data_IF_897064082306
#
_entry.id   IF_897064082306
#
_cell.length_a   1.000
_cell.length_b   1.000
_cell.length_c   1.000
_cell.angle_alpha   90.00
_cell.angle_beta   90.00
_cell.angle_gamma   90.00
#
_symmetry.space_group_name_H-M   'P 1'
#
loop_
_entity.id
_entity.type
_entity.pdbx_description
1 polymer ?
#
# COMPACT_ATOMS: atom_id res chain seq x y z
N UNK A 1 -2.70 -4.94 -7.47
CA UNK A 1 -2.61 -4.90 -6.28
C UNK A 1 -1.19 -5.57 -5.65
N UNK A 2 -0.19 -4.49 -5.25
CA UNK A 2 0.56 -5.02 -4.43
C UNK A 2 0.55 -5.60 -2.86
N UNK A 3 0.83 -7.03 -3.07
CA UNK A 3 0.43 -7.41 -1.17
C UNK A 3 -1.05 -7.71 -1.44
N UNK A 4 -1.64 -8.87 -1.40
CA UNK A 4 -2.54 -9.83 -1.43
C UNK A 4 -2.56 -10.48 0.20
N UNK A 5 -2.46 -9.56 1.26
CA UNK A 5 -2.87 -10.53 2.87
C UNK A 5 -4.30 -9.61 3.12
N UNK A 6 -4.12 -9.41 4.44
CA UNK A 6 -5.37 -9.29 5.20
C UNK A 6 -5.77 -7.69 4.27
N UNK A 7 -4.81 -6.88 4.74
CA UNK A 7 -5.50 -5.30 3.39
C UNK A 7 -5.71 -5.16 2.37
N UNK A 8 -4.93 -5.93 1.13
CA UNK A 8 -4.84 -6.46 -0.04
C UNK A 8 -6.60 -7.37 -0.51
N UNK A 9 -6.77 -7.91 0.33
CA UNK A 9 -8.23 -9.10 0.09
C UNK A 9 -9.34 -8.00 0.34
N UNK A 10 -9.01 -7.07 1.48
CA UNK A 10 -10.40 -6.54 1.93
C UNK A 10 -10.63 -5.25 0.69
N UNK A 11 -9.26 -4.45 0.01
CA UNK A 11 -9.31 -3.93 -0.90
C UNK A 11 -9.84 -4.70 -2.68
N UNK A 12 -9.20 -5.36 -2.60
CA UNK A 12 -9.56 -6.57 -3.91
C UNK A 12 -11.37 -6.54 -3.57
N UNK A 13 -12.25 -6.94 -2.56
CA UNK A 13 -12.87 -7.33 -2.48
C UNK A 13 -13.91 -6.06 -2.68
N UNK A 14 -13.40 -4.89 -1.96
CA UNK A 14 -14.37 -3.98 -2.48
C UNK A 14 -14.28 -3.45 -4.04
N UNK A 15 -13.21 -3.38 -4.58
CA UNK A 15 -12.97 -3.13 -6.10
C UNK A 15 -13.43 -4.37 -6.53
N UNK A 16 -14.05 -5.58 -6.89
CA UNK A 16 -14.75 -6.29 -7.24
C UNK A 16 -16.26 -5.54 -7.65
N UNK A 17 -16.40 -5.09 -6.64
CA UNK A 17 -17.52 -4.74 -6.46
C UNK A 17 -18.09 -2.97 -7.41
N UNK A 18 -17.21 -2.37 -8.11
CA UNK A 18 -16.88 -1.89 -8.77
C UNK A 18 -16.78 -2.38 -9.93
N UNK A 19 -16.83 -3.53 -10.41
CA UNK A 19 -16.75 -4.15 -11.89
C UNK A 19 -14.87 -4.29 -12.08
N UNK A 20 -14.25 -3.71 -10.92
CA UNK A 20 -12.70 -3.78 -11.57
C UNK A 20 -12.37 -5.24 -11.92
N UNK A 21 -10.88 -5.75 -12.73
CA UNK A 21 -10.25 -6.94 -12.71
C UNK A 21 -9.27 -6.49 -11.85
N UNK A 22 -8.95 -7.23 -10.85
CA UNK A 22 -8.27 -7.66 -9.97
C UNK A 22 -6.91 -8.41 -10.78
N UNK A 23 -5.64 -8.19 -10.59
CA UNK A 23 -4.66 -8.81 -10.62
C UNK A 23 -3.87 -8.27 -9.52
N UNK A 24 -2.49 -9.62 -9.05
CA UNK A 24 -1.66 -9.12 -7.23
C UNK A 24 -0.29 -9.82 -7.79
N UNK A 25 0.74 -9.02 -7.39
CA UNK A 25 1.72 -9.32 -6.37
C UNK A 25 2.01 -9.78 -5.44
N UNK A 26 2.63 -10.54 -5.31
CA UNK A 26 2.84 -10.65 -3.63
C UNK A 26 4.37 -11.63 -3.55
N UNK A 27 4.76 -12.29 -2.48
CA UNK A 27 5.94 -12.78 -2.11
C UNK A 27 5.62 -14.15 -2.33
N UNK A 28 4.71 -15.28 -2.49
CA UNK A 28 3.95 -16.49 -2.92
C UNK A 28 2.49 -16.06 -3.21
N UNK A 29 2.60 -16.96 -4.57
CA UNK A 29 1.16 -16.88 -4.74
C UNK A 29 -0.25 -17.95 -4.32
N UNK A 30 -1.03 -17.02 -3.97
CA UNK A 30 -2.23 -17.47 -3.32
C UNK A 30 -2.99 -18.58 -4.09
N UNK A 31 -3.06 -19.71 -3.49
CA UNK A 31 -3.73 -20.69 -4.62
C UNK A 31 -4.96 -20.62 -4.03
N UNK A 32 -5.44 -19.85 -2.98
CA UNK A 32 -6.98 -19.79 -2.58
C UNK A 32 -7.64 -17.98 -3.39
N UNK A 33 -7.33 -18.09 -4.47
CA UNK A 33 -7.46 -16.87 -4.76
C UNK A 33 -7.41 -17.36 -6.63
N UNK A 34 -8.94 -16.06 -6.73
CA UNK A 34 -8.70 -16.86 -8.60
C UNK A 34 -8.03 -15.75 -9.30
N UNK A 35 -7.54 -14.55 -8.81
CA UNK A 35 -6.79 -13.30 -9.21
C UNK A 35 -5.68 -13.69 -9.86
N UNK A 36 -5.36 -13.09 -11.33
CA UNK A 36 -4.29 -13.56 -11.81
C UNK A 36 -2.77 -13.23 -11.11
N UNK A 37 -2.17 -13.76 -11.12
CA UNK A 37 -0.67 -13.62 -10.14
C UNK A 37 -0.01 -13.22 -10.84
N UNK A 38 0.84 -11.83 -10.99
CA UNK A 38 2.68 -11.53 -11.16
C UNK A 38 3.57 -11.72 -10.73
N UNK A 39 4.72 -12.42 -11.09
CA UNK A 39 5.92 -12.63 -10.20
C UNK A 39 6.51 -11.28 -10.22
N UNK A 40 6.37 -10.39 -10.88
CA UNK A 40 7.18 -9.02 -11.23
C UNK A 40 6.06 -7.97 -10.91
N UNK A 41 6.31 -6.88 -10.10
CA UNK A 41 5.58 -5.60 -10.20
C UNK A 41 5.48 -4.94 -10.92
N UNK A 42 6.90 -4.82 -11.67
CA UNK A 42 6.77 -3.98 -13.63
C UNK A 42 5.83 -4.90 -14.38
N UNK A 43 5.59 -6.24 -13.96
CA UNK A 43 4.61 -6.80 -15.21
C UNK A 43 3.07 -6.56 -14.73
N UNK A 44 2.73 -6.66 -13.38
CA UNK A 44 1.54 -6.34 -12.63
C UNK A 44 1.52 -4.79 -13.39
N UNK A 45 2.31 -3.46 -13.20
CA UNK A 45 2.43 -2.25 -13.70
C UNK A 45 1.89 -1.81 -14.88
N UNK A 46 2.56 -2.88 -15.98
CA UNK A 46 2.16 -2.56 -17.34
C UNK A 46 0.31 -2.92 -17.32
N UNK A 47 0.33 -3.91 -17.11
CA UNK A 47 -1.14 -4.40 -17.02
C UNK A 47 -2.71 -3.78 -15.87
N UNK A 48 -1.95 -2.74 -15.05
CA UNK A 48 -2.82 -1.88 -14.61
C UNK A 48 -2.90 -0.48 -14.74
N UNK A 49 -4.36 -0.06 -14.85
CA UNK A 49 -4.41 1.39 -14.54
C UNK A 49 -4.30 1.75 -12.99
N UNK A 50 -4.77 1.07 -12.16
CA UNK A 50 -4.24 1.21 -10.69
C UNK A 50 -3.41 0.52 -10.02
N UNK A 51 -2.36 0.80 -9.11
CA UNK A 51 -1.62 -0.02 -8.85
C UNK A 51 -1.56 0.54 -7.33
N UNK A 52 -2.07 -0.40 -6.78
CA UNK A 52 -2.21 0.07 -4.92
C UNK A 52 -1.42 -1.01 -4.46
N UNK A 53 -0.39 -0.34 -3.35
CA UNK A 53 0.02 -0.73 -2.44
C UNK A 53 -0.44 -0.95 -1.19
N UNK A 54 0.22 -2.45 -1.18
CA UNK A 54 -0.22 -2.60 0.52
C UNK A 54 0.39 -3.95 1.39
N UNK A 55 1.59 -3.87 0.77
CA UNK A 55 2.44 -4.79 1.17
C UNK A 55 3.25 -4.63 2.34
N UNK A 56 3.64 -5.17 3.57
CA UNK A 56 5.12 -5.12 4.34
C UNK A 56 6.08 -4.60 3.42
N UNK A 57 6.68 -3.17 4.76
CA UNK A 57 7.49 -2.85 4.33
C UNK A 57 8.89 -3.87 5.23
N UNK A 58 10.05 -4.30 4.39
CA UNK A 58 11.01 -5.50 4.31
C UNK A 58 12.34 -4.44 3.53
N UNK A 59 13.82 -5.29 4.18
CA UNK A 59 14.51 -5.19 3.12
C UNK A 59 14.41 -5.25 1.31
N UNK A 60 13.40 -6.07 1.17
CA UNK A 60 13.56 -6.83 -0.48
C UNK A 60 12.35 -5.79 -0.83
N UNK A 61 11.27 -4.80 -0.10
CA UNK A 61 10.63 -4.24 -0.77
C UNK A 61 10.50 -2.72 -0.40
N UNK A 62 11.87 -2.43 0.35
CA UNK A 62 12.11 -1.17 0.18
C UNK A 62 12.41 -0.67 -1.56
N UNK A 63 11.78 0.17 -2.17
CA UNK A 63 11.36 0.97 -2.49
C UNK A 63 11.27 0.26 -3.71
N UNK A 64 10.41 -0.77 -3.78
CA UNK A 64 9.61 -1.73 -4.88
C UNK A 64 9.10 -1.24 -6.11
N UNK A 65 8.68 0.12 -5.51
CA UNK A 65 7.85 1.02 -6.90
C UNK A 65 9.14 1.91 -7.57
N UNK A 66 10.16 1.88 -7.40
CA UNK A 66 11.00 2.68 -8.18
C UNK A 66 10.57 3.27 -9.52
N UNK A 67 11.31 3.97 -9.85
CA UNK A 67 11.27 4.74 -11.48
C UNK A 67 10.36 3.87 -12.77
N UNK A 68 11.31 2.60 -12.93
CA UNK A 68 10.75 2.06 -13.97
C UNK A 68 9.35 1.35 -13.79
N UNK A 69 8.86 1.31 -12.32
CA UNK A 69 7.67 0.39 -11.95
C UNK A 69 6.42 1.63 -12.31
N UNK A 70 6.88 2.84 -11.60
CA UNK A 70 6.56 4.19 -12.26
C UNK A 70 5.83 4.27 -13.68
N UNK A 71 7.27 4.62 -14.50
CA UNK A 71 6.92 4.65 -16.22
C UNK A 71 5.89 3.37 -16.56
N UNK A 72 6.26 2.23 -16.19
CA UNK A 72 5.61 0.85 -16.56
C UNK A 72 3.88 1.14 -16.39
N UNK A 73 3.85 1.63 -15.24
CA UNK A 73 2.12 2.18 -15.14
C UNK A 73 1.75 3.14 -15.80
N UNK A 74 2.41 4.35 -15.70
CA UNK A 74 2.45 5.03 -17.78
C UNK A 74 1.53 6.30 -16.96
N UNK A 75 1.09 6.97 -18.03
CA UNK A 75 0.42 8.62 -18.12
C UNK A 75 -1.04 8.32 -17.93
N UNK A 76 -1.24 7.35 -17.81
CA UNK A 76 -2.92 7.25 -17.68
C UNK A 76 -3.35 5.94 -16.14
N UNK A 77 -1.66 5.95 -16.30
CA UNK A 77 -1.94 5.00 -14.65
C UNK A 77 -2.11 5.72 -13.11
N UNK A 78 -2.96 5.00 -11.81
CA UNK A 78 -2.59 6.16 -10.98
C UNK A 78 -1.75 4.70 -9.27
N UNK A 79 -1.08 5.41 -8.85
CA UNK A 79 -0.40 5.29 -7.85
C UNK A 79 -1.18 5.14 -6.58
N UNK A 80 -1.39 3.93 -5.64
CA UNK A 80 -1.89 4.41 -3.99
C UNK A 80 -1.19 3.62 -3.21
N UNK A 81 -0.88 4.11 -2.42
CA UNK A 81 0.15 3.82 -1.42
C UNK A 81 -0.92 3.86 0.17
N UNK A 82 -0.93 2.82 0.59
CA UNK A 82 -1.44 2.90 1.62
C UNK A 82 -0.51 1.99 2.71
N UNK A 83 0.79 1.52 2.56
CA UNK A 83 1.47 0.64 3.07
C UNK A 83 2.48 1.37 4.00
N UNK A 84 3.68 1.59 3.35
CA UNK A 84 4.60 2.70 4.25
C UNK A 84 5.11 3.44 2.83
N UNK A 85 5.99 4.61 2.97
CA UNK A 85 6.44 5.48 2.13
C UNK A 85 7.82 4.85 1.80
N UNK A 86 8.21 4.18 2.15
CA UNK A 86 9.38 3.51 1.93
C UNK A 86 9.88 2.50 0.92
N UNK A 87 8.37 2.22 0.76
CA UNK A 87 8.05 0.94 -0.43
C UNK A 87 7.75 1.55 -2.21
N UNK A 88 7.75 3.06 -1.95
CA UNK A 88 8.47 3.86 -3.23
C UNK A 88 9.54 4.76 -2.51
N UNK A 89 10.02 4.94 -4.51
CA UNK A 89 11.18 5.44 -4.26
C UNK A 89 10.46 7.24 -4.60
N UNK A 90 10.23 8.13 -3.06
CA UNK A 90 9.55 8.83 -3.38
C UNK A 90 10.04 10.49 -3.98
N UNK A 91 11.39 10.58 -4.21
CA UNK A 91 12.10 11.05 -4.99
C UNK A 91 11.54 11.22 -6.43
N UNK A 92 11.71 9.74 -7.20
CA UNK A 92 11.11 9.51 -8.36
C UNK A 92 9.69 9.76 -8.73
N UNK A 93 8.77 9.34 -7.91
CA UNK A 93 7.56 9.65 -7.68
C UNK A 93 7.17 11.07 -7.86
N UNK A 94 7.74 12.01 -7.34
CA UNK A 94 7.62 13.53 -7.52
C UNK A 94 7.99 13.61 -9.25
N UNK A 95 9.58 13.17 -9.53
CA UNK A 95 9.59 13.81 -10.72
C UNK A 95 8.66 12.99 -11.81
N UNK A 96 8.10 11.70 -11.54
CA UNK A 96 6.92 11.36 -12.90
C UNK A 96 5.71 12.05 -12.99
N UNK A 97 5.67 12.37 -11.58
CA UNK A 97 4.01 13.37 -11.28
C UNK A 97 4.57 14.27 -12.05
N UNK A 98 5.52 15.62 -11.47
CA UNK A 98 5.18 16.54 -11.99
C UNK A 98 5.79 17.20 -13.76
N UNK A 99 5.97 15.65 -13.97
CA UNK A 99 6.40 15.66 -15.66
C UNK A 99 5.15 14.46 -16.48
N UNK A 100 4.56 14.55 -15.77
CA UNK A 100 3.14 13.77 -16.25
C UNK A 100 3.26 12.69 -16.69
N UNK A 101 4.21 11.70 -16.53
CA UNK A 101 4.84 10.67 -16.65
C UNK A 101 3.66 9.35 -16.01
N UNK A 102 3.40 9.68 -15.09
CA UNK A 102 2.37 8.90 -14.20
C UNK A 102 0.60 10.04 -13.98
N UNK A 103 -0.39 9.56 -14.33
CA UNK A 103 -1.34 10.18 -14.78
C UNK A 103 -2.34 10.47 -13.17
N UNK A 104 -1.87 10.41 -11.80
CA UNK A 104 -1.91 10.62 -10.68
C UNK A 104 -1.24 9.42 -9.74
N UNK A 105 -1.51 10.26 -8.61
CA UNK A 105 -1.37 9.04 -6.91
C UNK A 105 -2.22 9.60 -5.58
N UNK A 106 -2.54 8.81 -5.07
CA UNK A 106 -3.59 8.95 -3.96
C UNK A 106 -2.00 7.91 -2.49
N UNK A 107 -1.70 8.96 -1.80
CA UNK A 107 -1.24 8.68 -0.82
C UNK A 107 -1.29 9.06 0.62
N UNK A 108 -1.38 7.75 1.82
CA UNK A 108 -1.60 8.17 2.64
C UNK A 108 -0.67 7.80 3.79
N UNK A 109 0.79 8.08 2.99
CA UNK A 109 2.15 7.25 3.59
C UNK A 109 3.53 8.01 3.02
N UNK A 110 4.25 8.56 3.30
CA UNK A 110 5.31 9.54 2.57
C UNK A 110 6.78 9.02 3.49
N UNK A 111 7.96 9.05 2.72
CA UNK A 111 8.85 8.37 3.11
C UNK A 111 9.59 8.97 4.60
N UNK A 112 9.47 10.53 4.83
CA UNK A 112 9.77 11.32 5.71
C UNK A 112 9.00 11.58 6.90
N UNK A 113 7.83 11.17 6.93
CA UNK A 113 6.83 11.19 7.78
C UNK A 113 7.14 12.01 8.98
N UNK A 114 6.07 13.30 9.75
CA UNK A 114 5.36 14.09 8.99
C UNK A 114 5.57 14.86 7.61
N UNK A 115 6.91 14.50 7.42
CA UNK A 115 7.14 15.99 6.20
C UNK A 115 6.73 15.41 4.88
N UNK A 116 6.21 16.25 4.03
CA UNK A 116 5.98 16.07 2.32
C UNK A 116 6.19 16.92 1.67
N UNK A 117 6.97 16.50 0.49
CA UNK A 117 7.74 17.22 -0.47
C UNK A 117 6.58 18.24 -1.31
N UNK A 118 7.34 19.79 -0.86
CA UNK A 118 6.62 20.51 -0.66
C UNK A 118 5.86 20.47 -2.50
N UNK A 119 6.62 20.27 -3.36
CA UNK A 119 6.04 19.75 -4.71
C UNK A 119 4.87 18.82 -4.87
N UNK A 120 4.52 18.00 -4.17
CA UNK A 120 3.13 17.04 -4.16
C UNK A 120 2.05 18.29 -3.35
N UNK A 121 2.08 18.87 -2.86
CA UNK A 121 0.86 19.98 -2.73
C UNK A 121 0.77 21.17 -3.53
N UNK A 122 1.25 20.84 -4.53
CA UNK A 122 0.85 21.78 -5.94
C UNK A 122 0.52 21.34 -6.86
N UNK A 123 0.58 19.65 -7.20
CA UNK A 123 0.40 18.87 -7.81
C UNK A 123 -1.44 18.47 -8.00
N UNK A 124 -2.03 19.26 -8.90
CA UNK A 124 -3.57 18.63 -8.75
C UNK A 124 -4.09 17.68 -8.75
N UNK A 125 -2.98 16.50 -9.28
CA UNK A 125 -3.29 15.37 -9.71
C UNK A 125 -2.57 14.18 -8.35
N UNK A 126 -2.69 14.73 -7.32
CA UNK A 126 -2.20 14.66 -6.22
C UNK A 126 -3.12 14.20 -4.71
N UNK A 127 -3.58 13.32 -4.65
CA UNK A 127 -4.72 13.08 -3.06
C UNK A 127 -3.35 12.70 -1.69
N UNK A 128 -3.09 13.39 -0.66
CA UNK A 128 -2.78 13.34 0.53
C UNK A 128 -3.27 13.12 1.37
N UNK A 129 -3.37 12.11 2.55
CA UNK A 129 -3.51 11.92 3.80
C UNK A 129 -2.52 11.71 4.39
N UNK A 130 -2.90 12.43 5.78
CA UNK A 130 -1.44 12.25 6.90
C UNK A 130 -1.27 11.23 7.52
N UNK A 131 -1.48 9.93 6.89
CA UNK A 131 -1.34 8.36 7.83
C UNK A 131 -2.17 8.29 8.97
N UNK A 132 -3.52 8.03 7.73
CA UNK A 132 -5.04 8.00 8.14
C UNK A 132 -5.75 6.88 8.28
N UNK A 133 -5.68 5.95 7.00
CA UNK A 133 -6.38 4.89 6.67
C UNK A 133 -6.50 3.92 7.62
N UNK A 134 -6.09 4.11 8.30
CA UNK A 134 -6.86 3.27 9.99
C UNK A 134 -7.42 3.94 10.89
N UNK A 135 -7.48 5.15 10.84
CA UNK A 135 -8.19 5.71 11.95
C UNK A 135 -9.54 6.00 11.99
N UNK A 136 -10.43 5.11 12.37
CA UNK A 136 -11.64 5.26 13.07
C UNK A 136 -11.46 4.89 14.71
N UNK A 137 -12.81 5.21 14.98
CA UNK A 137 -12.84 5.52 16.60
C UNK A 137 -13.32 3.59 16.83
N UNK A 138 -13.78 3.14 15.70
CA UNK A 138 -13.71 1.78 16.09
C UNK A 138 -12.63 0.98 16.31
N UNK A 139 -11.66 1.29 15.18
CA UNK A 139 -10.53 0.86 14.83
C UNK A 139 -9.68 0.66 16.07
N UNK A 140 -9.61 2.15 16.37
CA UNK A 140 -8.68 2.93 17.85
C UNK A 140 -9.08 1.34 18.80
N UNK A 141 -10.56 1.78 19.29
CA UNK A 141 -11.19 0.78 20.46
C UNK A 141 -10.75 -0.86 19.91
N UNK A 142 -11.02 -1.22 19.02
CA UNK A 142 -10.16 -2.48 18.85
C UNK A 142 -8.64 -2.89 19.01
N UNK A 143 -8.01 -2.10 18.75
CA UNK A 143 -6.48 -1.61 19.08
C UNK A 143 -6.06 -1.61 20.31
N UNK A 144 -6.67 -0.70 21.23
CA UNK A 144 -6.81 -0.61 22.33
C UNK A 144 -6.75 -2.19 23.07
N UNK A 145 -7.95 -2.50 22.97
CA UNK A 145 -8.62 -3.99 23.66
C UNK A 145 -6.99 -4.85 23.05
N UNK A 146 -7.02 -4.81 21.86
CA UNK A 146 -5.93 -5.80 21.39
C UNK A 146 -4.63 -5.67 22.61
N UNK A 147 -4.08 -4.21 22.39
CA UNK A 147 -2.76 -4.39 23.70
C UNK A 147 -3.12 -4.57 24.96
N UNK A 148 -3.82 -4.32 25.30
CA UNK A 148 -4.44 -4.51 26.82
C UNK A 148 -4.26 -5.86 26.63
N UNK A 149 -5.07 -6.38 26.28
CA UNK A 149 -5.16 -8.05 26.23
C UNK A 149 -3.56 -8.91 26.12
N UNK A 150 -2.88 -8.18 25.01
CA UNK A 150 -1.14 -9.08 24.91
C UNK A 150 -1.04 -8.32 26.42
N UNK A 151 -0.83 -7.33 26.61
CA UNK A 151 -0.24 -7.05 28.24
C UNK A 151 -0.67 -7.98 29.37
N UNK A 152 -2.11 -8.20 29.58
CA UNK A 152 -2.43 -8.91 30.81
C UNK A 152 -2.02 -10.00 30.39
N UNK A 153 -2.29 -10.94 29.42
CA UNK A 153 -1.53 -11.59 28.68
C UNK A 153 -0.23 -12.51 29.42
N UNK A 154 0.13 -11.45 28.64
CA UNK A 154 2.02 -11.40 29.41
C UNK A 154 2.55 -11.33 30.75
N UNK A 155 1.46 -10.09 31.46
CA UNK A 155 1.78 -10.27 32.92
C UNK A 155 1.48 -11.63 33.57
N UNK A 156 0.04 -12.74 32.94
CA UNK A 156 -0.32 -13.69 33.55
C UNK A 156 0.05 -14.57 33.02
N UNK A 157 1.10 -14.49 32.59
CA UNK A 157 1.54 -15.53 32.18
C UNK A 157 1.42 -17.00 31.35
N UNK A 158 0.21 -16.08 30.61
CA UNK A 158 -0.38 -16.82 29.31
C UNK A 158 -0.02 -16.92 28.06
N UNK A 159 -0.26 -17.72 26.81
CA UNK A 159 -0.10 -16.91 25.48
C UNK A 159 -0.79 -15.49 25.26
N UNK A 160 0.12 -14.58 24.12
CA UNK A 160 -0.44 -13.48 24.07
C UNK A 160 -1.28 -13.96 22.67
N UNK A 161 -1.76 -12.73 22.81
CA UNK A 161 -3.15 -12.39 21.55
C UNK A 161 -2.61 -12.81 20.18
N UNK A 162 -1.65 -11.69 19.93
CA UNK A 162 -1.08 -11.35 18.61
C UNK A 162 0.59 -11.33 18.57
N UNK A 163 0.69 -12.56 18.60
CA UNK A 163 2.61 -12.49 18.80
C UNK A 163 3.37 -12.55 17.29
N UNK A 164 4.46 -12.02 17.34
CA UNK A 164 4.69 -11.59 16.09
C UNK A 164 6.13 -12.62 16.39
N UNK A 165 6.86 -12.48 17.25
CA UNK A 165 8.17 -13.18 17.27
C UNK A 165 7.93 -14.10 18.53
#
# INVERSE_FOLDING_TARGET
MVGLGSIGSEIAKRMEAFGCHISYNSKNRKPSVSYPYFSSVHELAIDSDVLIVCCALTEETYHLIARDVLLALGKNGVLINVGRGALVDEKELVQCLARGEIGGAGLDVMEDEPNVPKELYELDNVVLSPHKAVFTNESFSNLHELILGNLEAYFSNKPLLSSVI
#
